data_IF_960166931664
#
_entry.id   IF_960166931664
#
_cell.length_a   1.000
_cell.length_b   1.000
_cell.length_c   1.000
_cell.angle_alpha   90.00
_cell.angle_beta   90.00
_cell.angle_gamma   90.00
#
_symmetry.space_group_name_H-M   'P 1'
#
loop_
_entity.id
_entity.type
_entity.pdbx_description
1 polymer ?
#
# COMPACT_ATOMS: atom_id res chain seq x y z
N UNK A 1 29.36 -18.75 -9.09
CA UNK A 1 28.14 -18.99 -9.75
C UNK A 1 27.75 -17.22 -9.45
N UNK A 2 27.76 -16.61 -10.64
CA UNK A 2 27.13 -15.25 -10.34
C UNK A 2 25.61 -15.74 -10.28
N UNK A 3 24.87 -15.01 -9.23
CA UNK A 3 23.28 -15.15 -9.43
C UNK A 3 22.55 -14.64 -10.07
N UNK A 4 21.99 -15.20 -11.56
CA UNK A 4 21.32 -14.34 -12.50
C UNK A 4 19.90 -14.33 -12.37
N UNK A 5 20.04 -13.18 -10.61
CA UNK A 5 18.37 -12.91 -10.54
C UNK A 5 18.70 -11.64 -10.26
N UNK A 6 17.54 -10.54 -11.13
CA UNK A 6 17.76 -9.15 -11.12
C UNK A 6 17.05 -8.90 -10.04
N UNK A 7 17.21 -8.28 -8.99
CA UNK A 7 16.85 -7.37 -8.27
C UNK A 7 16.76 -6.27 -8.89
N UNK A 8 15.89 -5.19 -8.36
CA UNK A 8 15.14 -3.88 -8.88
C UNK A 8 14.90 -3.84 -10.73
N UNK A 9 14.03 -5.21 -10.73
CA UNK A 9 14.19 -5.40 -12.00
C UNK A 9 12.42 -4.70 -12.68
N UNK A 10 12.47 -3.00 -13.48
CA UNK A 10 11.51 -2.64 -13.81
C UNK A 10 9.82 -3.41 -13.81
N UNK A 11 8.84 -2.96 -13.06
CA UNK A 11 7.71 -3.17 -12.79
C UNK A 11 6.96 -2.38 -13.45
N UNK A 12 6.30 -2.75 -14.34
CA UNK A 12 5.10 -1.78 -14.53
C UNK A 12 3.87 -1.68 -14.15
N UNK A 13 3.81 -1.14 -13.47
CA UNK A 13 2.20 0.00 -12.88
C UNK A 13 1.40 0.78 -12.56
N UNK A 14 0.25 1.35 -12.64
CA UNK A 14 -0.13 2.09 -13.05
C UNK A 14 -0.97 2.24 -11.41
N UNK A 15 -1.58 3.20 -10.37
CA UNK A 15 -2.47 3.26 -9.48
C UNK A 15 -3.67 3.91 -10.19
N UNK A 16 -4.60 3.46 -9.51
CA UNK A 16 -6.31 4.16 -9.56
C UNK A 16 -5.97 5.72 -9.15
N UNK A 17 -6.39 6.44 -9.70
CA UNK A 17 -6.39 8.16 -9.71
C UNK A 17 -7.23 8.15 -8.45
N UNK A 18 -8.43 7.85 -7.82
CA UNK A 18 -8.67 8.03 -6.49
C UNK A 18 -9.54 6.94 -6.50
N UNK A 19 -9.49 7.04 -5.22
CA UNK A 19 -10.87 5.69 -4.00
C UNK A 19 -11.53 6.85 -2.80
N UNK A 20 -12.99 6.51 -2.90
CA UNK A 20 -13.92 7.06 -1.88
C UNK A 20 -13.69 6.31 -0.37
N UNK A 21 -13.64 6.83 0.45
CA UNK A 21 -14.12 5.67 1.68
C UNK A 21 -15.32 6.76 2.41
N UNK A 22 -16.70 6.24 2.47
CA UNK A 22 -17.65 7.03 3.09
C UNK A 22 -17.81 6.30 4.61
N UNK A 23 -17.92 7.69 5.29
CA UNK A 23 -17.59 7.40 7.10
C UNK A 23 -19.25 7.54 7.61
N UNK A 24 -19.34 6.15 8.18
CA UNK A 24 -21.07 6.08 8.93
C UNK A 24 -21.25 5.34 9.86
N UNK A 25 -21.85 5.98 11.25
CA UNK A 25 -21.88 5.15 12.33
C UNK A 25 -21.65 3.85 12.05
N UNK A 26 -22.31 3.22 11.59
CA UNK A 26 -22.57 1.36 11.44
C UNK A 26 -21.70 0.38 11.32
N UNK A 27 -20.34 0.98 10.44
CA UNK A 27 -18.80 0.25 10.47
C UNK A 27 -17.70 0.92 10.44
N UNK A 28 -16.82 0.47 11.13
CA UNK A 28 -15.42 1.43 11.24
C UNK A 28 -14.84 0.89 10.25
N UNK A 29 -15.00 1.76 9.04
CA UNK A 29 -14.12 1.40 7.66
C UNK A 29 -12.40 0.61 7.82
N UNK A 30 -12.18 -0.40 7.26
CA UNK A 30 -11.19 -0.92 7.62
C UNK A 30 -9.44 -0.15 6.60
N UNK A 31 -10.17 0.46 6.01
CA UNK A 31 -8.93 1.59 5.11
C UNK A 31 -9.06 2.81 6.34
N UNK A 32 -9.44 3.39 7.24
CA UNK A 32 -9.46 4.38 8.38
C UNK A 32 -8.61 3.63 9.44
N UNK A 33 -9.05 2.58 9.78
CA UNK A 33 -8.10 2.05 10.94
C UNK A 33 -7.15 1.83 10.24
N UNK A 34 -6.53 1.30 9.15
CA UNK A 34 -5.68 1.26 8.51
C UNK A 34 -4.41 1.90 8.46
N UNK A 35 -5.10 3.17 7.72
CA UNK A 35 -4.40 4.63 7.86
C UNK A 35 -4.15 5.89 9.03
N UNK A 36 -4.48 5.32 10.28
CA UNK A 36 -4.32 5.79 11.15
C UNK A 36 -3.30 5.37 11.74
N UNK A 37 -2.37 4.27 11.26
CA UNK A 37 -1.12 4.25 12.32
C UNK A 37 0.08 4.62 11.04
N UNK A 38 0.86 5.47 12.31
CA UNK A 38 1.75 6.38 12.10
C UNK A 38 3.05 5.05 10.95
N UNK A 39 3.13 4.24 11.02
CA UNK A 39 3.83 2.78 10.63
C UNK A 39 3.37 2.96 8.84
N UNK A 40 1.88 2.59 9.05
CA UNK A 40 1.37 2.54 7.58
C UNK A 40 1.00 3.54 6.98
N UNK A 41 1.05 5.00 7.53
CA UNK A 41 1.16 5.91 6.50
C UNK A 41 2.78 6.50 6.29
N UNK A 42 3.72 6.03 6.78
CA UNK A 42 4.76 6.19 6.62
C UNK A 42 5.66 5.18 5.61
N UNK A 43 4.96 4.02 5.42
CA UNK A 43 4.79 2.81 4.86
C UNK A 43 4.52 3.33 2.98
N UNK A 44 3.25 3.86 3.14
CA UNK A 44 2.35 4.58 2.02
C UNK A 44 3.37 6.07 1.18
N UNK A 45 3.47 6.29 2.21
CA UNK A 45 4.79 7.80 1.53
C UNK A 45 6.27 6.98 1.23
N UNK A 46 6.53 5.78 1.44
CA UNK A 46 7.72 5.12 0.78
C UNK A 46 7.41 4.61 -0.40
N UNK A 47 6.16 4.26 -0.99
CA UNK A 47 5.92 3.17 -2.03
C UNK A 47 5.30 4.69 -2.73
N UNK A 48 5.18 5.74 -2.76
CA UNK A 48 4.91 6.81 -3.29
C UNK A 48 5.73 7.07 -4.62
N UNK A 49 5.66 6.76 -6.00
CA UNK A 49 7.10 6.84 -7.27
C UNK A 49 7.34 5.76 -7.07
N UNK A 50 7.65 4.44 -6.20
CA UNK A 50 8.73 3.51 -6.30
C UNK A 50 8.07 2.74 -5.22
N UNK A 51 7.98 1.04 -6.51
CA UNK A 51 7.45 -0.18 -6.18
C UNK A 51 8.86 -0.41 -5.69
N UNK A 52 9.23 -1.22 -4.06
CA UNK A 52 9.68 -1.71 -2.73
C UNK A 52 9.45 -3.38 -2.60
N UNK A 53 10.31 -3.77 -2.04
CA UNK A 53 9.87 -5.07 -1.23
C UNK A 53 9.71 -4.44 0.11
N UNK A 54 9.25 -5.80 1.04
CA UNK A 54 8.97 -5.18 2.51
C UNK A 54 9.77 -5.11 3.37
N UNK A 55 11.61 -5.44 3.07
CA UNK A 55 12.45 -5.52 3.14
C UNK A 55 13.14 -3.44 3.32
N UNK A 56 13.52 -3.09 2.18
CA UNK A 56 13.61 -2.07 1.40
C UNK A 56 12.32 -1.24 2.02
N UNK A 57 11.31 -1.30 2.67
CA UNK A 57 10.57 -0.43 3.42
C UNK A 57 11.15 -0.37 4.62
N UNK A 58 11.17 -1.80 5.21
CA UNK A 58 11.68 -1.61 6.85
C UNK A 58 12.66 -1.24 7.07
N UNK A 59 13.81 -1.09 6.08
CA UNK A 59 14.85 -0.64 5.85
C UNK A 59 15.29 1.06 5.92
N UNK A 60 14.11 1.29 5.23
CA UNK A 60 13.67 2.97 4.87
C UNK A 60 12.60 3.59 5.68
N UNK A 61 12.07 3.11 6.95
CA UNK A 61 11.32 3.49 7.51
C UNK A 61 12.12 3.06 9.22
N UNK A 62 12.98 2.84 9.19
CA UNK A 62 13.86 1.84 10.52
C UNK A 62 12.55 1.19 11.04
N UNK A 63 12.30 0.01 10.80
CA UNK A 63 11.26 -1.07 11.63
C UNK A 63 12.06 -2.64 11.05
N UNK A 64 10.80 -3.38 11.47
CA UNK A 64 11.34 -4.53 11.39
C UNK A 64 10.54 -5.51 10.08
N UNK A 65 10.95 -6.01 9.54
CA UNK A 65 10.73 -6.54 7.95
C UNK A 65 9.19 -7.40 8.67
N UNK A 66 9.02 -7.69 9.72
CA UNK A 66 7.96 -8.43 10.61
C UNK A 66 7.02 -7.20 10.67
N UNK A 67 7.19 -6.27 11.28
CA UNK A 67 6.18 -4.92 11.10
C UNK A 67 5.63 -4.80 10.27
N UNK A 68 7.02 -4.38 9.09
CA UNK A 68 6.47 -4.06 7.46
C UNK A 68 5.68 -4.96 6.94
N UNK A 69 5.72 -6.41 6.79
CA UNK A 69 4.63 -7.12 6.73
C UNK A 69 3.82 -7.11 7.03
N UNK A 70 3.17 -7.05 8.27
CA UNK A 70 2.12 -7.00 9.15
C UNK A 70 1.44 -5.83 8.56
N UNK A 71 1.59 -4.45 8.83
CA UNK A 71 1.30 -3.11 8.03
C UNK A 71 1.10 -3.51 6.38
N UNK A 72 1.82 -3.97 5.61
CA UNK A 72 1.60 -4.13 4.25
C UNK A 72 0.30 -5.07 3.91
N UNK A 73 0.26 -6.38 5.19
CA UNK A 73 -1.12 -6.92 4.57
C UNK A 73 -2.28 -6.30 4.77
N UNK A 74 -2.46 -5.38 6.15
CA UNK A 74 -3.32 -4.41 6.02
C UNK A 74 -3.47 -3.57 5.56
N UNK A 75 -2.66 -2.71 4.71
CA UNK A 75 -2.37 -1.97 3.68
C UNK A 75 -3.51 -2.60 2.41
N UNK A 76 -3.12 -3.88 1.83
CA UNK A 76 -3.33 -4.70 0.95
C UNK A 76 -4.74 -4.88 1.05
N UNK A 77 -5.37 -5.42 2.05
CA UNK A 77 -6.67 -5.52 2.37
C UNK A 77 -7.82 -5.15 2.35
N UNK A 78 -6.98 -3.41 2.61
CA UNK A 78 -7.87 -2.14 2.23
C UNK A 78 -7.52 -1.20 1.02
N UNK A 79 -7.24 -2.38 0.03
CA UNK A 79 -7.14 -2.14 -1.56
C UNK A 79 -6.02 -0.65 -1.75
N UNK A 80 -5.57 -0.56 -0.76
CA UNK A 80 -4.50 0.73 -0.90
C UNK A 80 -2.97 0.69 -1.46
N UNK A 81 -2.67 -0.77 -1.56
CA UNK A 81 -1.67 -0.94 -1.46
C UNK A 81 -1.53 -2.72 -3.04
N UNK A 82 -0.79 -2.89 -3.83
CA UNK A 82 -0.71 -4.56 -3.97
C UNK A 82 0.45 -5.23 -4.25
N UNK A 83 0.21 -6.55 -4.91
CA UNK A 83 1.78 -7.24 -4.92
C UNK A 83 1.97 -6.97 -6.41
N UNK A 84 2.84 -6.17 -7.27
CA UNK A 84 3.32 -5.96 -8.85
C UNK A 84 4.44 -6.47 -9.52
N UNK A 85 5.00 -7.52 -8.31
CA UNK A 85 6.36 -8.43 -9.06
C UNK A 85 7.38 -9.48 -8.07
N UNK A 86 7.83 -9.76 -8.27
CA UNK A 86 8.89 -10.51 -7.71
C UNK A 86 10.00 -9.72 -8.08
N UNK A 87 11.04 -9.61 -6.63
CA UNK A 87 12.63 -9.20 -7.14
C UNK A 87 13.09 -10.42 -6.68
N UNK A 88 14.25 -10.98 -6.28
CA UNK A 88 14.83 -11.65 -6.00
C UNK A 88 16.49 -10.56 -5.06
N UNK A 89 16.75 -11.56 -4.01
CA UNK A 89 17.57 -11.04 -2.85
C UNK A 89 19.27 -11.35 -3.52
N UNK A 90 20.12 -10.89 -2.99
CA UNK A 90 21.60 -11.37 -3.30
C UNK A 90 22.15 -12.86 -3.08
N UNK A 91 20.65 -13.55 -2.23
CA UNK A 91 20.96 -15.23 -1.78
C UNK A 91 20.37 -15.89 -3.12
N UNK A 92 19.25 -14.83 -3.54
CA UNK A 92 18.46 -15.20 -4.93
C UNK A 92 17.40 -16.01 -4.57
N UNK A 93 16.95 -15.79 -3.05
CA UNK A 93 15.70 -15.69 -2.32
C UNK A 93 14.30 -14.84 -3.03
N UNK A 94 13.17 -15.27 -3.33
CA UNK A 94 12.07 -14.68 -3.88
C UNK A 94 11.84 -13.37 -3.23
N UNK A 95 11.25 -12.15 -3.44
CA UNK A 95 10.90 -10.99 -2.65
C UNK A 95 9.84 -10.36 -3.28
N UNK A 96 8.29 -10.24 -2.79
CA UNK A 96 7.62 -9.49 -3.59
C UNK A 96 8.09 -8.37 -3.44
N UNK A 97 7.26 -7.85 -4.49
CA UNK A 97 7.37 -6.04 -4.52
C UNK A 97 6.10 -5.59 -4.40
N UNK A 98 6.05 -4.75 -3.84
CA UNK A 98 4.44 -3.41 -3.50
C UNK A 98 4.77 -2.62 -3.92
N UNK A 99 3.42 -1.64 -4.33
CA UNK A 99 3.62 -0.16 -4.93
C UNK A 99 2.36 -0.14 -4.41
N UNK A 100 1.72 1.38 -4.47
CA UNK A 100 0.68 1.88 -4.41
C UNK A 100 -0.53 1.37 -5.55
N UNK A 101 -1.95 1.31 -4.96
CA UNK A 101 -3.06 1.21 -5.73
C UNK A 101 -3.48 2.07 -6.05
N UNK A 102 -3.68 2.99 -5.55
CA UNK A 102 -4.60 4.34 -5.33
C UNK A 102 -3.67 5.36 -4.87
N UNK A 103 -3.47 6.39 -6.32
CA UNK A 103 -3.00 7.82 -5.45
C UNK A 103 -3.80 8.63 -4.68
N UNK A 104 -5.12 8.72 -4.57
CA UNK A 104 -5.37 9.49 -3.80
C UNK A 104 -7.11 9.14 -2.75
N UNK A 105 -6.81 8.79 -2.01
CA UNK A 105 -8.18 8.31 -0.56
C UNK A 105 -9.12 9.81 -0.27
N UNK A 106 -10.25 9.94 -0.82
CA UNK A 106 -10.85 10.79 -0.51
C UNK A 106 -12.26 10.36 0.67
N UNK A 107 -12.08 10.98 2.02
CA UNK A 107 -13.12 10.82 2.75
C UNK A 107 -14.18 11.65 2.84
N UNK A 108 -15.45 10.80 2.93
CA UNK A 108 -16.87 11.47 2.45
C UNK A 108 -17.86 11.04 3.90
N UNK A 109 -18.11 12.62 4.24
CA UNK A 109 -19.47 12.28 5.60
C UNK A 109 -20.73 12.07 5.12
N UNK A 110 -21.50 11.77 5.79
CA UNK A 110 -22.83 11.40 5.20
C UNK A 110 -23.07 10.76 4.46
N UNK A 111 -24.98 10.36 3.89
CA UNK A 111 -25.50 9.99 2.89
C UNK A 111 -25.79 10.72 1.83
N UNK A 112 -25.57 10.55 1.04
CA UNK A 112 -25.84 10.97 -0.44
C UNK A 112 -27.56 10.64 -0.64
N UNK A 113 -28.28 11.24 0.08
CA UNK A 113 -29.69 11.47 0.00
C UNK A 113 -29.64 12.24 -1.90
N UNK A 114 -30.36 11.96 -2.95
CA UNK A 114 -29.82 12.99 -3.77
C UNK A 114 -30.62 13.99 -3.57
N UNK A 115 -29.97 15.47 -3.68
CA UNK A 115 -30.43 16.90 -3.34
C UNK A 115 -31.58 16.63 -4.25
N UNK A 116 -32.82 16.42 -3.46
CA UNK A 116 -34.05 17.12 -4.63
C UNK A 116 -34.37 17.98 -3.89
N UNK A 117 -33.81 19.38 -4.94
CA UNK A 117 -33.82 20.59 -4.47
C UNK A 117 -33.94 21.47 -5.51
N UNK A 118 -35.06 21.14 -6.17
CA UNK A 118 -36.07 22.71 -7.08
C UNK A 118 -35.85 22.31 -8.34
#
# INVERSE_FOLDING_TARGET
MPTAFPYGAPVEHTPRERTSVVVDDEQPTDVLQTVSSDTAQRILATLDGDPATASDIADAIDTSVQNAKYHLDHLREADLIETVGTWYSRKGTEMTVYALSVEEVVIQFGDSAPDTRR
#
